data_IF_527170317331
#
_entry.id   IF_527170317331
#
_cell.length_a   1.000
_cell.length_b   1.000
_cell.length_c   1.000
_cell.angle_alpha   90.00
_cell.angle_beta   90.00
_cell.angle_gamma   90.00
#
_symmetry.space_group_name_H-M   'P 1'
#
loop_
_entity.id
_entity.type
_entity.pdbx_description
1 polymer ?
#
# COMPACT_ATOMS: atom_id res chain seq x y z
N UNK A 1 38.91 -39.31 62.24
CA UNK A 1 39.59 -38.78 60.70
C UNK A 1 38.02 -38.84 59.80
N UNK A 2 37.47 -39.42 60.12
CA UNK A 2 35.63 -39.50 59.08
C UNK A 2 35.33 -37.81 58.87
N UNK A 3 35.30 -37.20 60.72
CA UNK A 3 34.88 -35.98 60.49
C UNK A 3 35.50 -35.16 59.98
N UNK A 4 37.01 -35.07 59.56
CA UNK A 4 37.85 -34.15 58.95
C UNK A 4 37.29 -33.81 57.42
N UNK A 5 37.56 -35.14 56.83
CA UNK A 5 37.12 -35.44 55.33
C UNK A 5 35.49 -35.15 55.02
N UNK A 6 34.76 -34.75 56.10
CA UNK A 6 33.68 -34.42 55.89
C UNK A 6 33.42 -32.98 55.87
N UNK A 7 34.24 -32.04 56.81
CA UNK A 7 34.53 -31.12 56.91
C UNK A 7 35.05 -30.65 55.50
N UNK A 8 35.95 -31.31 54.81
CA UNK A 8 36.84 -31.18 53.48
C UNK A 8 35.79 -31.24 52.68
N UNK A 9 34.67 -31.66 52.45
CA UNK A 9 33.89 -32.68 50.97
C UNK A 9 33.14 -30.68 51.91
N UNK A 10 32.14 -30.50 52.43
CA UNK A 10 31.25 -29.45 52.96
C UNK A 10 32.21 -27.87 52.17
N UNK A 11 33.37 -28.15 52.45
CA UNK A 11 34.47 -26.63 52.20
C UNK A 11 34.01 -26.93 50.63
N UNK A 12 34.83 -27.55 50.16
CA UNK A 12 35.00 -28.16 48.65
C UNK A 12 33.57 -28.10 47.81
N UNK A 13 33.05 -28.20 48.26
CA UNK A 13 31.24 -28.34 47.78
C UNK A 13 30.77 -27.02 47.70
N UNK A 14 30.94 -26.13 48.91
CA UNK A 14 30.73 -24.48 49.06
C UNK A 14 31.60 -23.44 47.94
N UNK A 15 32.73 -24.04 47.80
CA UNK A 15 34.07 -23.74 46.57
C UNK A 15 33.41 -23.81 45.55
N UNK A 16 32.98 -24.86 45.12
CA UNK A 16 32.27 -24.96 43.67
C UNK A 16 30.79 -24.55 43.19
N UNK A 17 29.96 -24.19 44.66
CA UNK A 17 28.50 -23.66 44.39
C UNK A 17 29.21 -22.09 44.34
N UNK A 18 29.94 -21.64 44.79
CA UNK A 18 30.48 -20.05 44.64
C UNK A 18 31.02 -19.94 43.45
N UNK A 19 31.73 -20.75 43.01
CA UNK A 19 32.54 -20.45 41.74
C UNK A 19 31.32 -20.97 40.24
N UNK A 20 30.22 -21.61 40.41
CA UNK A 20 29.05 -22.09 39.59
C UNK A 20 28.19 -20.56 39.59
N UNK A 21 28.06 -19.87 41.17
CA UNK A 21 27.50 -18.89 40.92
C UNK A 21 28.12 -17.27 40.16
N UNK A 22 29.42 -17.13 40.29
CA UNK A 22 30.86 -16.41 39.74
C UNK A 22 30.38 -16.52 38.56
N UNK A 23 30.38 -17.33 37.92
CA UNK A 23 30.32 -18.40 36.21
C UNK A 23 29.02 -17.67 35.50
N UNK A 24 28.01 -18.16 36.47
CA UNK A 24 26.50 -18.13 36.10
C UNK A 24 26.26 -16.60 36.19
N UNK A 25 26.53 -15.89 36.88
CA UNK A 25 26.12 -14.24 37.23
C UNK A 25 27.14 -13.95 36.29
N UNK A 26 28.53 -14.11 35.55
CA UNK A 26 29.37 -13.26 34.48
C UNK A 26 28.53 -13.67 32.87
N UNK A 27 27.94 -14.85 33.25
CA UNK A 27 27.06 -15.18 31.95
C UNK A 27 25.87 -14.17 31.54
N UNK A 28 25.49 -14.47 32.77
CA UNK A 28 23.87 -13.43 32.78
C UNK A 28 24.10 -11.77 32.26
N UNK A 29 25.18 -11.65 33.08
CA UNK A 29 26.04 -9.67 33.03
C UNK A 29 25.99 -9.72 31.78
N UNK A 30 26.76 -10.79 30.95
CA UNK A 30 27.06 -10.31 29.69
C UNK A 30 26.04 -10.75 28.32
N UNK A 31 25.24 -11.34 28.41
CA UNK A 31 24.10 -11.42 28.21
C UNK A 31 23.27 -10.19 27.95
N UNK A 32 22.96 -9.62 28.99
CA UNK A 32 22.30 -8.55 29.39
C UNK A 32 23.00 -6.94 28.69
N UNK A 33 24.09 -6.64 28.89
CA UNK A 33 25.23 -5.80 28.44
C UNK A 33 25.25 -6.09 26.86
N UNK A 34 24.15 -5.62 26.12
CA UNK A 34 24.32 -5.66 24.30
C UNK A 34 24.59 -3.95 24.21
N UNK A 35 26.15 -3.85 23.76
CA UNK A 35 26.72 -2.97 23.40
C UNK A 35 25.99 -2.60 22.02
N UNK A 36 24.46 -2.13 21.83
CA UNK A 36 23.52 -2.01 20.50
C UNK A 36 23.85 -0.40 20.29
N UNK A 37 23.36 -0.06 19.10
CA UNK A 37 22.82 0.85 18.74
C UNK A 37 21.72 0.41 17.33
N UNK A 38 19.96 1.15 17.59
CA UNK A 38 19.46 0.77 16.99
C UNK A 38 18.96 1.69 16.08
N UNK A 39 18.96 1.95 14.78
CA UNK A 39 19.03 3.06 13.79
C UNK A 39 18.11 3.26 12.65
N UNK A 40 16.87 4.30 12.92
CA UNK A 40 16.20 4.23 12.04
C UNK A 40 16.92 4.73 10.28
N UNK A 41 16.81 3.89 9.17
CA UNK A 41 17.42 4.32 7.62
C UNK A 41 16.17 4.73 6.84
N UNK A 42 16.00 5.95 6.00
CA UNK A 42 15.34 5.32 4.85
C UNK A 42 15.83 5.73 3.59
N UNK A 43 15.08 5.07 2.79
CA UNK A 43 15.50 5.87 1.07
C UNK A 43 13.87 5.89 0.74
N UNK A 44 14.13 6.41 -0.45
CA UNK A 44 13.09 6.85 -1.70
C UNK A 44 13.23 7.20 -2.98
N UNK A 45 12.53 7.19 -3.74
CA UNK A 45 12.75 7.23 -5.18
C UNK A 45 11.56 7.30 -6.06
N UNK A 46 10.99 8.89 -6.62
CA UNK A 46 10.09 9.47 -7.34
C UNK A 46 9.93 8.90 -8.78
N UNK A 47 8.67 7.79 -9.05
CA UNK A 47 8.59 7.13 -9.96
C UNK A 47 7.33 7.71 -11.15
N UNK A 48 7.17 7.52 -12.31
CA UNK A 48 6.08 7.91 -13.03
C UNK A 48 4.93 6.29 -13.27
N UNK A 49 4.08 6.56 -12.96
CA UNK A 49 2.99 5.01 -13.36
C UNK A 49 2.88 5.00 -14.53
N UNK A 50 2.96 3.68 -14.84
CA UNK A 50 3.11 3.09 -16.11
C UNK A 50 1.97 2.39 -16.62
N UNK A 51 1.12 2.81 -15.82
CA UNK A 51 -0.48 1.79 -15.77
C UNK A 51 -1.74 2.70 -15.60
N UNK A 52 -2.88 2.92 -16.95
CA UNK A 52 -3.95 3.72 -16.11
C UNK A 52 -4.99 3.02 -15.91
N UNK A 53 -5.84 3.03 -15.07
CA UNK A 53 -7.01 2.21 -15.27
C UNK A 53 -8.47 3.35 -14.78
N UNK A 54 -9.49 3.30 -15.60
CA UNK A 54 -10.69 4.39 -15.56
C UNK A 54 -11.87 3.58 -15.72
N UNK A 55 -12.55 3.98 -14.21
CA UNK A 55 -13.85 2.98 -14.42
C UNK A 55 -15.21 3.83 -14.33
N UNK A 56 -16.07 3.74 -15.63
CA UNK A 56 -17.07 4.84 -15.25
C UNK A 56 -18.59 3.61 -15.72
N UNK A 57 -19.50 4.25 -15.60
CA UNK A 57 -20.81 3.64 -15.32
C UNK A 57 -22.08 4.60 -16.97
N UNK A 58 -22.75 3.70 -17.34
CA UNK A 58 -23.63 4.15 -18.59
C UNK A 58 -25.09 4.19 -17.70
N UNK A 59 -25.55 5.33 -17.53
CA UNK A 59 -27.01 5.08 -16.45
C UNK A 59 -28.14 5.32 -17.37
N UNK A 60 -29.43 4.36 -17.58
CA UNK A 60 -30.11 4.41 -18.02
C UNK A 60 -31.46 4.53 -17.32
N UNK A 61 -32.55 5.18 -17.63
CA UNK A 61 -33.53 5.59 -16.88
C UNK A 61 -35.12 5.43 -18.11
N UNK A 62 -35.86 3.87 -18.24
CA UNK A 62 -36.57 4.09 -18.72
C UNK A 62 -37.93 3.50 -18.50
N UNK A 63 -39.28 4.13 -19.01
CA UNK A 63 -40.50 3.33 -18.23
C UNK A 63 -40.79 1.96 -18.18
N UNK A 64 -39.82 1.29 -18.98
CA UNK A 64 -40.03 -0.05 -18.96
C UNK A 64 -38.34 -0.98 -18.71
N UNK A 65 -38.32 -1.79 -17.97
CA UNK A 65 -37.11 -2.78 -18.21
C UNK A 65 -36.45 -2.99 -19.32
N UNK A 66 -37.43 -3.14 -20.19
CA UNK A 66 -36.78 -4.08 -21.70
C UNK A 66 -36.27 -2.39 -22.59
N UNK A 67 -36.93 -1.47 -22.42
CA UNK A 67 -36.49 -0.35 -22.89
C UNK A 67 -35.08 0.60 -22.32
N UNK A 68 -34.90 0.34 -20.90
CA UNK A 68 -33.67 0.37 -20.32
C UNK A 68 -32.26 -0.96 -21.18
N UNK A 69 -32.73 -1.71 -21.08
CA UNK A 69 -31.94 -2.57 -21.44
C UNK A 69 -31.36 -2.26 -23.20
N UNK A 70 -32.21 -1.79 -24.18
CA UNK A 70 -32.44 -1.67 -25.34
C UNK A 70 -31.44 -0.40 -25.74
N UNK A 71 -31.53 0.53 -25.09
CA UNK A 71 -30.78 1.98 -25.03
C UNK A 71 -29.59 1.59 -24.32
N UNK A 72 -29.46 0.75 -23.46
CA UNK A 72 -27.97 0.54 -22.78
C UNK A 72 -27.21 -0.35 -23.76
N UNK A 73 -27.83 -1.24 -24.53
CA UNK A 73 -27.01 -1.70 -26.14
C UNK A 73 -26.54 -0.68 -26.82
N UNK A 74 -27.44 0.09 -27.40
CA UNK A 74 -27.19 1.56 -28.27
C UNK A 74 -26.21 2.27 -27.90
N UNK A 75 -26.41 2.98 -26.58
CA UNK A 75 -25.32 3.71 -25.68
C UNK A 75 -23.64 3.12 -26.15
N UNK A 76 -23.81 1.65 -25.31
CA UNK A 76 -22.73 0.69 -25.51
C UNK A 76 -21.96 1.11 -26.68
N UNK A 77 -22.77 0.42 -27.68
CA UNK A 77 -21.94 0.58 -28.88
C UNK A 77 -21.29 1.89 -29.07
N UNK A 78 -22.13 3.29 -29.21
CA UNK A 78 -21.29 4.32 -29.33
C UNK A 78 -20.24 4.92 -27.96
N UNK A 79 -20.00 4.18 -26.89
CA UNK A 79 -19.14 4.22 -26.26
C UNK A 79 -18.02 3.70 -25.94
N UNK A 80 -18.39 2.60 -27.22
CA UNK A 80 -17.06 1.77 -27.48
C UNK A 80 -16.35 1.89 -28.99
N UNK A 81 -17.26 2.12 -29.68
CA UNK A 81 -16.71 3.44 -30.66
C UNK A 81 -15.74 4.63 -30.63
N UNK A 82 -16.06 5.30 -29.25
CA UNK A 82 -15.47 6.46 -29.04
C UNK A 82 -14.07 5.71 -28.30
N UNK A 83 -14.36 4.99 -27.57
CA UNK A 83 -12.67 4.27 -26.84
C UNK A 83 -11.87 3.67 -27.83
N UNK A 84 -12.55 3.19 -28.86
CA UNK A 84 -11.89 2.68 -30.38
C UNK A 84 -10.98 3.59 -31.00
N UNK A 85 -11.82 5.14 -31.18
CA UNK A 85 -11.30 6.34 -31.82
C UNK A 85 -10.29 6.73 -31.18
N UNK A 86 -10.16 6.82 -29.76
CA UNK A 86 -9.27 6.85 -28.46
C UNK A 86 -7.60 6.13 -28.92
N UNK A 87 -8.04 4.64 -29.36
CA UNK A 87 -6.98 3.68 -29.26
C UNK A 87 -7.04 3.11 -27.65
N UNK A 88 -7.98 2.78 -27.26
CA UNK A 88 -8.28 1.77 -26.02
C UNK A 88 -8.50 0.75 -26.74
N UNK A 89 -7.61 -0.35 -26.47
CA UNK A 89 -7.84 -1.78 -26.45
C UNK A 89 -8.66 -2.42 -25.53
N UNK A 90 -7.91 -2.56 -24.22
CA UNK A 90 -8.88 -2.99 -22.96
C UNK A 90 -10.02 -2.78 -22.64
N UNK A 91 -10.84 -2.97 -23.09
CA UNK A 91 -12.47 -2.60 -22.54
C UNK A 91 -12.95 -3.61 -21.96
N UNK A 92 -13.45 -3.62 -20.81
CA UNK A 92 -14.44 -4.58 -19.78
C UNK A 92 -15.30 -4.33 -19.63
N UNK A 93 -16.70 -4.58 -20.02
CA UNK A 93 -17.97 -4.61 -20.14
C UNK A 93 -17.88 -5.44 -19.05
N UNK A 94 -18.18 -5.05 -17.63
CA UNK A 94 -18.96 -5.62 -16.59
C UNK A 94 -20.34 -5.67 -16.20
N UNK A 95 -20.69 -6.92 -15.09
CA UNK A 95 -22.05 -6.94 -15.05
C UNK A 95 -23.13 -6.00 -14.94
N UNK A 96 -23.93 -5.73 -15.23
CA UNK A 96 -24.76 -4.31 -15.45
C UNK A 96 -25.77 -4.66 -14.02
N UNK A 97 -26.09 -3.70 -13.77
CA UNK A 97 -27.13 -3.77 -11.81
C UNK A 97 -28.75 -2.96 -12.64
N UNK A 98 -29.39 -3.49 -12.13
CA UNK A 98 -30.80 -3.24 -12.90
C UNK A 98 -32.24 -3.06 -11.48
N UNK A 99 -32.83 -1.89 -11.27
CA UNK A 99 -33.51 -1.88 -10.19
C UNK A 99 -34.75 -1.05 -10.78
N UNK A 100 -36.00 -0.66 -9.81
CA UNK A 100 -37.35 -0.24 -9.84
C UNK A 100 -36.86 0.66 -9.09
N UNK A 101 -37.50 1.80 -9.30
CA UNK A 101 -37.34 2.93 -9.03
C UNK A 101 -39.04 3.48 -8.82
N UNK A 102 -39.14 3.87 -7.56
CA UNK A 102 -40.94 3.87 -7.56
C UNK A 102 -41.49 5.39 -6.97
N UNK A 103 -42.78 5.89 -7.64
CA UNK A 103 -42.88 7.42 -7.42
C UNK A 103 -43.01 8.10 -5.58
N UNK A 104 -43.06 8.84 -5.49
CA UNK A 104 -42.89 9.00 -3.77
C UNK A 104 -44.49 10.22 -4.18
N UNK A 105 -45.40 10.16 -2.94
CA UNK A 105 -46.24 11.03 -2.48
C UNK A 105 -45.62 12.05 -1.78
N UNK A 106 -46.87 12.73 -2.11
CA UNK A 106 -46.21 14.13 -1.16
C UNK A 106 -45.64 14.46 0.05
N UNK A 107 -45.84 13.70 0.79
CA UNK A 107 -44.97 13.40 2.07
C UNK A 107 -43.49 12.98 2.07
N UNK A 108 -43.04 12.20 0.85
CA UNK A 108 -41.87 11.61 0.43
C UNK A 108 -41.64 10.06 0.71
N UNK A 109 -42.76 9.73 0.13
CA UNK A 109 -43.04 7.77 0.87
C UNK A 109 -43.07 7.48 -0.41
N UNK A 110 -42.33 6.35 -0.35
CA UNK A 110 -42.83 5.77 -1.88
C UNK A 110 -43.77 4.43 -1.75
N UNK A 111 -44.23 4.96 -3.26
CA UNK A 111 -45.80 4.60 -3.23
C UNK A 111 -45.59 3.20 -4.19
N UNK A 112 -46.53 2.55 -4.46
CA UNK A 112 -46.38 0.78 -5.32
C UNK A 112 -46.57 1.66 -6.63
N UNK A 113 -46.30 2.53 -7.04
CA UNK A 113 -46.61 3.63 -8.43
C UNK A 113 -45.12 3.40 -9.45
N UNK A 114 -44.83 2.33 -10.12
CA UNK A 114 -43.61 2.75 -10.43
C UNK A 114 -43.41 3.74 -11.48
N UNK A 115 -42.08 4.42 -11.07
CA UNK A 115 -41.44 5.55 -11.91
C UNK A 115 -41.10 5.05 -13.13
N UNK A 116 -39.74 4.62 -12.64
CA UNK A 116 -39.12 4.45 -14.08
C UNK A 116 -37.69 3.22 -13.34
N UNK A 117 -37.36 2.59 -14.52
CA UNK A 117 -36.57 1.21 -14.62
C UNK A 117 -35.03 2.26 -14.55
N UNK A 118 -34.23 1.58 -13.58
CA UNK A 118 -32.98 2.21 -14.02
C UNK A 118 -32.07 0.83 -14.08
N UNK A 119 -30.99 1.16 -15.03
CA UNK A 119 -30.15 0.37 -15.64
C UNK A 119 -28.29 1.08 -15.70
N UNK A 120 -27.91 0.27 -14.81
CA UNK A 120 -26.27 0.94 -14.51
C UNK A 120 -25.41 0.23 -15.45
N UNK A 121 -24.64 -0.07 -16.79
CA UNK A 121 -23.44 -0.63 -17.28
C UNK A 121 -22.39 -0.23 -17.22
N UNK A 122 -21.20 -1.24 -15.71
CA UNK A 122 -20.34 -0.79 -15.68
C UNK A 122 -19.05 -0.75 -16.57
N UNK A 123 -18.23 0.07 -16.93
CA UNK A 123 -17.28 -0.22 -18.35
C UNK A 123 -16.01 0.09 -16.90
N UNK A 124 -15.33 -0.54 -17.51
CA UNK A 124 -13.35 -0.77 -17.34
C UNK A 124 -12.47 -0.76 -18.25
N UNK A 125 -12.06 0.33 -18.63
CA UNK A 125 -10.68 0.89 -19.52
C UNK A 125 -9.43 1.09 -18.99
N UNK A 126 -8.29 0.04 -19.28
CA UNK A 126 -7.13 0.10 -18.95
C UNK A 126 -6.04 0.59 -20.03
N UNK A 127 -5.16 1.25 -19.58
CA UNK A 127 -3.76 1.35 -21.08
C UNK A 127 -2.75 1.56 -20.11
N UNK A 128 -1.49 1.34 -20.80
CA UNK A 128 0.06 1.37 -20.20
C UNK A 128 0.13 3.35 -20.26
N UNK A 129 -0.69 3.98 -21.31
CA UNK A 129 -0.70 5.90 -21.51
C UNK A 129 -1.26 6.04 -20.41
N UNK A 130 -0.77 6.58 -19.54
CA UNK A 130 -1.37 7.16 -18.58
C UNK A 130 -1.64 8.46 -18.55
N UNK A 131 -1.30 9.15 -19.30
CA UNK A 131 -2.04 10.51 -19.91
C UNK A 131 -3.13 10.01 -20.68
N UNK A 132 -3.39 9.31 -21.49
CA UNK A 132 -4.42 9.02 -22.16
C UNK A 132 -5.22 8.63 -21.24
N UNK A 133 -5.09 8.13 -20.37
CA UNK A 133 -6.31 7.84 -19.22
C UNK A 133 -6.98 9.17 -18.68
N UNK A 134 -6.12 9.93 -18.30
CA UNK A 134 -6.19 11.45 -17.73
C UNK A 134 -7.25 11.94 -19.08
N UNK A 135 -6.95 12.23 -20.09
CA UNK A 135 -7.12 12.55 -21.34
C UNK A 135 -8.76 12.15 -21.08
N UNK A 136 -9.44 11.00 -21.04
CA UNK A 136 -10.32 10.37 -21.07
C UNK A 136 -11.38 10.69 -19.96
N UNK A 137 -10.75 10.42 -19.07
CA UNK A 137 -11.24 10.58 -18.09
C UNK A 137 -12.09 12.00 -17.42
N UNK A 138 -11.46 13.22 -18.42
CA UNK A 138 -12.17 14.00 -18.58
C UNK A 138 -12.91 14.39 -19.46
N UNK A 139 -12.63 13.95 -20.75
CA UNK A 139 -13.36 14.03 -22.03
C UNK A 139 -14.45 13.36 -22.62
N UNK A 140 -14.69 11.77 -21.76
CA UNK A 140 -16.01 11.24 -22.27
C UNK A 140 -16.95 11.53 -21.36
N UNK A 141 -16.92 12.67 -20.55
CA UNK A 141 -18.26 13.27 -19.88
C UNK A 141 -18.70 13.68 -21.09
N UNK A 142 -18.12 14.21 -22.30
CA UNK A 142 -18.63 15.19 -23.62
C UNK A 142 -19.62 14.20 -24.35
N UNK A 143 -19.79 12.52 -23.91
CA UNK A 143 -20.67 12.38 -24.24
C UNK A 143 -22.09 12.46 -23.54
N UNK A 144 -22.47 13.33 -23.12
CA UNK A 144 -23.67 13.78 -22.78
C UNK A 144 -24.06 14.61 -23.52
N UNK A 145 -23.44 14.79 -24.19
CA UNK A 145 -24.02 15.82 -25.25
C UNK A 145 -25.09 14.74 -26.41
N UNK A 146 -24.36 13.71 -26.45
CA UNK A 146 -25.09 12.61 -27.23
C UNK A 146 -26.23 11.66 -26.52
N UNK A 147 -26.64 12.44 -25.48
CA UNK A 147 -27.99 11.81 -24.81
C UNK A 147 -27.23 10.50 -23.66
N UNK A 148 -26.18 10.39 -23.67
CA UNK A 148 -25.48 9.24 -22.65
C UNK A 148 -25.13 9.63 -21.36
N UNK A 149 -25.69 9.31 -20.54
CA UNK A 149 -25.61 9.76 -19.26
C UNK A 149 -24.53 8.73 -18.47
N UNK A 150 -23.31 9.15 -17.71
CA UNK A 150 -22.13 8.67 -17.70
C UNK A 150 -21.33 9.55 -16.31
N UNK A 151 -21.24 8.52 -15.77
CA UNK A 151 -20.77 8.65 -14.08
C UNK A 151 -19.17 8.01 -14.17
N UNK A 152 -18.33 9.31 -14.14
CA UNK A 152 -16.83 8.82 -13.92
C UNK A 152 -16.50 9.09 -12.75
N UNK A 153 -15.50 7.58 -12.35
CA UNK A 153 -15.37 7.38 -10.61
C UNK A 153 -13.29 8.38 -11.39
N UNK A 154 -12.95 8.83 -10.43
CA UNK A 154 -11.85 8.70 -9.90
C UNK A 154 -10.27 7.84 -10.93
N UNK A 155 -9.38 8.34 -11.98
CA UNK A 155 -8.74 7.09 -12.42
C UNK A 155 -7.71 6.43 -11.96
N UNK A 156 -7.24 5.02 -11.61
CA UNK A 156 -6.45 4.53 -11.06
C UNK A 156 -5.11 4.72 -11.82
N UNK A 157 -3.89 4.88 -10.63
CA UNK A 157 -2.75 5.27 -11.80
C UNK A 157 -1.63 3.76 -10.86
N UNK A 158 -1.06 2.99 -11.60
CA UNK A 158 -0.10 1.81 -10.82
C UNK A 158 1.50 1.62 -11.75
N UNK A 159 2.28 1.72 -10.98
CA UNK A 159 3.50 1.17 -11.59
C UNK A 159 3.87 -0.14 -11.31
N UNK A 160 4.38 -0.68 -12.33
CA UNK A 160 4.14 -1.85 -12.67
C UNK A 160 5.06 -2.93 -12.17
N UNK A 161 6.55 -2.19 -11.82
CA UNK A 161 7.49 -2.52 -11.50
C UNK A 161 8.17 -1.95 -9.91
N UNK A 162 6.86 -1.87 -9.04
CA UNK A 162 6.64 -1.72 -8.01
C UNK A 162 7.67 -2.79 -6.97
N UNK A 163 6.93 -3.95 -7.38
CA UNK A 163 7.45 -5.04 -6.21
C UNK A 163 9.41 -4.60 -6.61
N UNK A 164 9.82 -4.70 -7.77
CA UNK A 164 11.49 -4.67 -7.67
C UNK A 164 11.32 -3.26 -7.26
N UNK A 165 11.49 -2.21 -7.07
CA UNK A 165 11.90 -1.21 -6.52
C UNK A 165 12.22 -1.46 -5.06
N UNK A 166 10.67 -1.79 -4.78
CA UNK A 166 10.60 -2.14 -2.95
C UNK A 166 11.78 -2.84 -2.61
N UNK A 167 12.18 -3.58 -3.12
CA UNK A 167 13.43 -4.46 -2.60
C UNK A 167 14.74 -3.79 -2.68
N UNK A 168 15.03 -2.93 -4.18
CA UNK A 168 16.45 -1.55 -4.11
C UNK A 168 15.97 -0.67 -2.86
N UNK A 169 14.93 -0.23 -2.49
CA UNK A 169 14.65 1.06 -1.71
C UNK A 169 14.78 0.48 -0.39
N UNK A 170 14.77 -1.22 0.05
CA UNK A 170 14.88 -1.40 1.03
C UNK A 170 16.24 -1.68 1.25
N UNK A 171 17.26 -2.11 0.67
CA UNK A 171 18.49 -2.11 0.36
C UNK A 171 19.06 -0.55 0.64
N UNK A 172 18.63 0.41 -0.40
CA UNK A 172 19.24 1.60 0.13
C UNK A 172 18.44 2.17 1.91
N UNK A 173 17.42 1.72 1.90
CA UNK A 173 17.48 2.43 3.62
C UNK A 173 18.30 1.53 4.30
N UNK A 174 18.37 0.46 4.39
CA UNK A 174 19.70 -0.53 5.32
C UNK A 174 20.73 0.16 5.27
N UNK A 175 21.65 0.56 4.11
CA UNK A 175 22.56 1.58 3.53
C UNK A 175 22.34 2.52 4.37
N UNK A 176 21.68 3.23 4.08
CA UNK A 176 21.68 4.89 5.60
C UNK A 176 20.98 4.65 6.89
N UNK A 177 20.56 3.27 7.04
CA UNK A 177 20.87 3.24 8.58
C UNK A 177 21.93 2.97 8.95
N UNK A 178 22.96 2.18 8.44
CA UNK A 178 23.99 1.69 8.58
C UNK A 178 24.66 3.63 8.62
N UNK A 179 24.89 4.26 7.68
CA UNK A 179 25.82 5.56 7.71
C UNK A 179 25.45 6.37 8.57
N UNK A 180 23.94 6.46 9.27
CA UNK A 180 23.29 7.29 10.52
C UNK A 180 23.70 6.51 11.64
N UNK A 181 24.41 5.18 11.85
CA UNK A 181 24.54 4.57 12.64
C UNK A 181 26.46 4.88 12.53
N UNK A 182 27.24 4.68 11.99
CA UNK A 182 28.25 5.26 11.97
C UNK A 182 28.61 7.04 12.18
N UNK A 183 27.92 7.64 11.80
CA UNK A 183 27.72 9.39 12.15
C UNK A 183 27.24 9.51 13.57
N UNK A 184 26.50 8.30 14.40
CA UNK A 184 26.27 8.82 15.72
C UNK A 184 27.15 8.27 16.34
N UNK A 185 28.41 7.14 16.17
CA UNK A 185 29.12 6.50 16.61
C UNK A 185 30.31 7.15 17.15
N UNK A 186 30.50 8.05 15.63
CA UNK A 186 31.82 9.08 15.46
C UNK A 186 32.17 9.83 16.14
N UNK A 187 31.36 10.62 17.69
CA UNK A 187 31.76 11.12 18.33
C UNK A 187 32.41 10.77 19.86
N UNK A 188 32.02 9.08 19.76
CA UNK A 188 32.44 8.54 20.82
C UNK A 188 33.96 7.73 20.80
N UNK A 189 34.17 7.59 19.15
CA UNK A 189 35.01 7.07 18.56
C UNK A 189 35.08 5.05 18.56
N UNK A 190 33.76 4.79 19.07
CA UNK A 190 32.96 3.48 18.54
C UNK A 190 33.04 3.26 17.33
N UNK A 191 32.87 1.81 16.91
CA UNK A 191 32.76 1.62 15.63
C UNK A 191 31.63 0.80 15.30
N UNK A 192 30.53 0.90 14.10
CA UNK A 192 29.38 0.08 13.94
C UNK A 192 30.16 -1.78 13.65
N UNK A 193 29.68 -2.61 14.24
CA UNK A 193 30.13 -3.79 14.24
C UNK A 193 28.69 -4.46 12.87
N UNK A 194 28.42 -6.01 13.22
CA UNK A 194 27.85 -6.83 12.49
C UNK A 194 25.89 -6.32 12.70
N UNK A 195 24.91 -6.71 12.30
CA UNK A 195 24.47 -6.54 11.96
C UNK A 195 23.46 -7.28 13.04
N UNK A 196 22.87 -7.18 14.57
CA UNK A 196 22.08 -7.94 15.72
C UNK A 196 20.52 -7.82 14.86
N UNK A 197 19.87 -7.66 14.48
CA UNK A 197 18.48 -7.18 13.99
C UNK A 197 18.15 -6.15 12.70
N UNK A 198 17.06 -6.64 12.32
CA UNK A 198 16.62 -5.48 11.26
C UNK A 198 15.33 -5.70 11.64
N UNK A 199 14.18 -4.79 10.92
CA UNK A 199 13.23 -4.64 11.23
C UNK A 199 12.75 -3.39 9.90
N UNK A 200 11.85 -4.30 9.00
CA UNK A 200 11.65 -3.64 7.87
C UNK A 200 10.28 -2.61 8.09
N UNK A 201 10.15 -1.41 7.97
CA UNK A 201 8.97 -0.65 8.38
C UNK A 201 7.96 -0.94 7.30
N UNK A 202 6.97 -0.05 6.88
CA UNK A 202 5.65 -0.24 5.79
C UNK A 202 6.27 0.28 5.09
N UNK A 203 5.83 0.84 3.79
CA UNK A 203 5.94 1.51 2.51
C UNK A 203 5.06 2.47 2.57
N UNK A 204 5.45 3.80 1.96
CA UNK A 204 4.62 5.17 2.09
C UNK A 204 4.76 5.29 0.48
N UNK A 205 3.68 5.29 -0.26
CA UNK A 205 3.39 5.50 -1.66
C UNK A 205 2.81 6.49 -1.45
N UNK A 206 2.94 7.68 -1.96
CA UNK A 206 2.36 9.29 -1.88
C UNK A 206 2.36 9.85 -3.04
N UNK A 207 1.55 10.89 -3.06
CA UNK A 207 1.60 12.21 -3.91
C UNK A 207 3.37 12.45 -3.80
N UNK A 208 4.45 13.31 -4.65
CA UNK A 208 5.43 13.40 -4.53
C UNK A 208 5.58 14.37 -3.75
N UNK A 209 4.61 15.37 -2.84
CA UNK A 209 5.07 16.64 -2.36
C UNK A 209 3.95 16.22 -0.88
N UNK A 210 3.53 15.05 -0.41
CA UNK A 210 3.60 14.46 0.54
C UNK A 210 4.03 14.60 1.72
N UNK A 211 4.03 14.75 2.44
CA UNK A 211 4.61 14.65 3.68
C UNK A 211 3.43 13.30 5.01
N UNK A 212 2.83 13.05 4.30
CA UNK A 212 1.69 11.89 4.81
C UNK A 212 2.99 10.88 5.19
N UNK A 213 2.28 10.46 6.56
CA UNK A 213 3.22 8.79 6.75
C UNK A 213 1.65 8.73 7.40
N UNK A 214 2.21 7.01 7.65
CA UNK A 214 1.25 5.67 8.38
C UNK A 214 1.68 4.49 8.17
N UNK A 215 1.44 4.21 10.17
CA UNK A 215 1.99 2.74 10.35
C UNK A 215 1.38 1.73 10.06
N UNK A 216 0.35 2.21 9.13
CA UNK A 216 -0.47 1.09 8.21
C UNK A 216 0.02 0.79 6.68
N UNK A 217 0.81 1.67 6.54
CA UNK A 217 1.86 2.48 5.12
C UNK A 217 0.23 3.38 4.42
N UNK A 218 0.96 3.94 3.00
CA UNK A 218 -0.02 5.06 2.39
C UNK A 218 0.28 3.60 0.47
N UNK A 219 -0.99 3.62 0.20
CA UNK A 219 -0.54 3.20 -1.30
C UNK A 219 -1.66 4.52 -2.29
N UNK A 220 -1.12 5.27 -2.33
CA UNK A 220 -1.90 6.26 -3.33
C UNK A 220 -1.96 5.70 -4.76
N UNK A 221 -3.33 5.88 -5.03
CA UNK A 221 -3.35 4.95 -6.40
C UNK A 221 -4.10 6.63 -7.45
N UNK A 222 -4.43 7.73 -6.69
CA UNK A 222 -4.88 8.85 -7.19
C UNK A 222 -3.82 9.54 -8.20
N UNK A 223 -2.89 9.54 -7.86
CA UNK A 223 -1.45 10.53 -8.84
C UNK A 223 -0.55 9.75 -9.60
N UNK A 224 -0.26 10.48 -10.73
CA UNK A 224 0.95 9.48 -11.74
C UNK A 224 2.08 9.66 -11.27
N UNK A 225 2.95 10.78 -10.89
CA UNK A 225 3.73 10.76 -9.88
C UNK A 225 4.27 10.24 -8.59
N UNK A 226 4.62 9.30 -8.15
CA UNK A 226 4.43 9.35 -7.42
C UNK A 226 6.06 9.03 -5.85
N UNK A 227 6.31 8.83 -4.87
CA UNK A 227 7.12 8.93 -4.37
C UNK A 227 6.83 7.90 -3.08
N UNK A 228 7.70 6.89 -3.66
CA UNK A 228 7.91 5.44 -2.84
C UNK A 228 8.80 5.56 -1.80
N UNK A 229 8.45 5.47 -0.56
CA UNK A 229 9.75 5.78 0.74
C UNK A 229 9.58 4.44 1.32
N UNK A 230 10.99 3.84 1.46
CA UNK A 230 11.26 2.01 2.38
C UNK A 230 11.74 2.90 3.61
N UNK A 231 11.73 2.17 4.61
CA UNK A 231 11.71 2.50 6.47
C UNK A 231 12.14 1.02 6.59
N UNK A 232 14.16 0.98 7.28
CA UNK A 232 14.16 -0.14 8.16
C UNK A 232 15.06 0.55 9.13
N UNK A 233 14.40 -0.06 9.96
CA UNK A 233 14.78 -0.47 11.66
C UNK A 233 16.18 -1.50 11.45
N UNK A 234 17.44 -0.69 11.85
CA UNK A 234 18.51 -2.30 11.71
C UNK A 234 19.32 -1.45 13.57
N UNK A 235 19.27 -2.60 13.90
CA UNK A 235 20.34 -2.39 15.15
C UNK A 235 21.51 -3.43 14.59
N UNK A 236 22.78 -2.77 15.22
CA UNK A 236 24.25 -3.50 15.09
C UNK A 236 24.65 -3.09 16.59
N UNK A 237 25.25 -4.09 16.98
CA UNK A 237 26.60 -4.24 17.75
C UNK A 237 27.76 -2.95 17.77
N UNK A 238 28.06 -2.55 18.18
CA UNK A 238 28.88 -1.36 18.65
C UNK A 238 30.62 -2.10 19.07
N UNK A 239 31.39 -1.56 18.50
CA UNK A 239 33.34 -2.65 18.37
C UNK A 239 34.07 -0.84 19.11
#
# INVERSE_FOLDING_TARGET
MLERIEKLQIVSLGILVGLALIVSTKMVSSTIQKNEISVTGSAYEIVKSDKGTLNFDIEIKKPTMLESYQTAQEQLKVVKQYLKDKKIDKIEVKTPNSYVSYKNDYRGYATNEVDHYNYTQPISIAADDVELIKEISTDITGLINKGIMINVYTPSYDYSKLPDLKVSLLEKASTDARNRAVSMLKPSHNRVGKISAVRMGVYQITPVDSTNVSDMGINDTSTIDKKVTAVANVTFRIK
#
